data_IF_282186319971
#
_entry.id   IF_282186319971
#
_cell.length_a   1.000
_cell.length_b   1.000
_cell.length_c   1.000
_cell.angle_alpha   90.00
_cell.angle_beta   90.00
_cell.angle_gamma   90.00
#
_symmetry.space_group_name_H-M   'P 1'
#
loop_
_entity.id
_entity.type
_entity.pdbx_description
1 polymer ?
#
# COMPACT_ATOMS: atom_id res chain seq x y z
N UNK A 1 -16.84 15.23 6.50
CA UNK A 1 -16.24 14.45 7.19
C UNK A 1 -16.65 13.30 6.60
N UNK A 2 -16.80 11.59 6.58
CA UNK A 2 -17.00 10.50 5.80
C UNK A 2 -17.36 9.82 6.70
N UNK A 3 -18.71 9.43 6.09
CA UNK A 3 -20.10 8.47 6.92
C UNK A 3 -19.62 6.81 6.18
N UNK A 4 -19.42 5.97 7.22
CA UNK A 4 -19.92 4.87 7.07
C UNK A 4 -21.00 4.59 6.94
N UNK A 5 -21.69 4.02 6.32
CA UNK A 5 -23.32 3.27 6.56
C UNK A 5 -23.48 1.96 5.53
N UNK A 6 -24.15 1.42 5.75
CA UNK A 6 -25.14 0.63 5.07
C UNK A 6 -26.09 1.00 4.01
N UNK A 7 -25.71 0.22 3.22
CA UNK A 7 -26.75 0.97 1.99
C UNK A 7 -28.51 1.01 2.04
N UNK A 8 -28.45 0.55 2.80
CA UNK A 8 -29.96 0.85 3.56
C UNK A 8 -29.90 2.11 4.27
N UNK A 9 -28.79 2.16 4.66
CA UNK A 9 -28.93 3.45 6.06
C UNK A 9 -28.68 4.97 4.78
N UNK A 10 -27.84 4.32 3.78
CA UNK A 10 -27.15 5.64 2.98
C UNK A 10 -28.63 6.26 1.86
N UNK A 11 -29.50 5.72 2.32
CA UNK A 11 -30.91 6.40 1.69
C UNK A 11 -31.06 7.28 2.73
N UNK A 12 -31.38 6.81 4.15
CA UNK A 12 -31.76 7.81 4.86
C UNK A 12 -30.74 9.15 5.50
N UNK A 13 -29.65 8.83 5.05
CA UNK A 13 -28.10 9.82 5.67
C UNK A 13 -27.63 10.40 4.28
N UNK A 14 -28.20 10.25 2.70
CA UNK A 14 -27.54 10.44 1.64
C UNK A 14 -27.77 11.83 1.57
N UNK A 15 -26.99 12.98 2.10
CA UNK A 15 -27.24 14.27 1.89
C UNK A 15 -26.99 14.95 3.07
N UNK A 16 -26.86 14.35 4.84
CA UNK A 16 -26.23 15.31 5.89
C UNK A 16 -25.27 15.66 5.79
N UNK A 17 -25.30 17.16 5.86
CA UNK A 17 -24.27 18.24 6.02
C UNK A 17 -24.27 18.58 8.00
N UNK A 18 -23.18 17.95 8.58
CA UNK A 18 -23.11 18.26 10.11
C UNK A 18 -22.82 19.42 10.21
N UNK A 19 -23.91 19.93 11.33
CA UNK A 19 -23.31 21.48 11.71
C UNK A 19 -22.68 20.92 12.95
N UNK A 20 -21.82 21.89 13.19
CA UNK A 20 -20.91 22.11 14.15
C UNK A 20 -20.40 23.33 15.06
N UNK A 21 -21.31 23.59 15.89
CA UNK A 21 -21.59 25.25 16.34
C UNK A 21 -22.11 25.99 14.95
N UNK A 22 -21.28 26.66 14.92
CA UNK A 22 -21.85 27.72 13.06
C UNK A 22 -21.34 27.20 12.12
N UNK A 23 -20.39 26.38 11.92
CA UNK A 23 -19.98 25.30 10.45
C UNK A 23 -20.42 24.29 10.24
N UNK A 24 -21.03 24.55 8.97
CA UNK A 24 -21.46 23.22 8.10
C UNK A 24 -20.93 22.41 7.47
N UNK A 25 -20.24 21.06 8.06
CA UNK A 25 -19.55 20.37 7.44
C UNK A 25 -20.24 19.40 5.69
N UNK A 26 -19.55 19.39 4.95
CA UNK A 26 -20.10 18.69 3.87
C UNK A 26 -19.36 17.58 3.51
N UNK A 27 -20.54 16.20 3.06
CA UNK A 27 -19.68 15.14 3.11
C UNK A 27 -19.01 15.12 2.06
N UNK A 28 -17.55 14.74 2.27
CA UNK A 28 -16.58 13.97 1.15
C UNK A 28 -16.70 12.66 0.51
N UNK A 29 -16.40 12.42 -0.48
CA UNK A 29 -16.44 11.47 -1.33
C UNK A 29 -14.83 10.90 -0.92
N UNK A 30 -13.85 11.65 -0.41
CA UNK A 30 -12.35 11.06 0.04
C UNK A 30 -11.71 12.18 0.92
N UNK A 31 -11.09 11.00 2.29
CA UNK A 31 -10.52 11.95 2.99
C UNK A 31 -8.97 11.35 3.11
N UNK A 32 -8.25 12.05 3.68
CA UNK A 32 -7.17 12.02 4.24
C UNK A 32 -7.36 11.44 5.80
N UNK A 33 -7.35 10.30 6.28
CA UNK A 33 -7.02 10.59 7.71
C UNK A 33 -5.36 9.97 8.21
N UNK A 34 -4.86 10.37 8.79
CA UNK A 34 -3.41 10.09 9.55
C UNK A 34 -2.37 9.41 8.05
N UNK A 35 -2.76 10.05 6.73
CA UNK A 35 -1.81 9.74 6.05
C UNK A 35 -2.25 8.51 4.76
N UNK A 36 -3.23 8.34 4.81
CA UNK A 36 -4.49 7.25 4.50
C UNK A 36 -5.60 8.04 3.36
N UNK A 37 -5.54 7.52 2.12
CA UNK A 37 -6.50 7.93 1.47
C UNK A 37 -7.76 7.29 1.31
N UNK A 38 -8.75 7.58 1.93
CA UNK A 38 -10.00 6.40 2.15
C UNK A 38 -10.98 7.28 0.84
N UNK A 39 -11.52 6.13 -0.06
CA UNK A 39 -12.88 6.40 -0.72
C UNK A 39 -14.07 5.82 0.14
N UNK A 40 -15.13 6.77 -0.89
CA UNK A 40 -16.45 5.91 -0.10
C UNK A 40 -16.65 4.52 -0.66
N UNK A 41 -16.03 3.46 -1.02
CA UNK A 41 -16.59 2.24 -0.70
C UNK A 41 -15.03 1.33 -0.48
N UNK A 42 -14.25 2.01 -0.03
CA UNK A 42 -12.82 1.72 0.60
C UNK A 42 -11.80 0.74 0.22
N UNK A 43 -12.07 1.17 -1.66
CA UNK A 43 -11.13 0.05 -2.14
C UNK A 43 -9.62 0.29 -2.30
N UNK A 44 -9.43 1.77 -1.40
CA UNK A 44 -7.98 1.83 -1.30
C UNK A 44 -7.30 2.16 -2.49
N UNK A 45 -7.81 2.71 -3.70
CA UNK A 45 -7.03 2.67 -5.05
C UNK A 45 -6.36 3.95 -4.97
N UNK A 46 -6.39 5.01 -4.19
CA UNK A 46 -5.79 6.36 -3.97
C UNK A 46 -4.80 6.07 -3.06
N UNK A 47 -4.86 5.49 -2.11
CA UNK A 47 -3.99 5.01 -0.98
C UNK A 47 -2.59 4.00 -1.97
N UNK A 48 -3.06 2.68 -2.41
CA UNK A 48 -2.16 2.02 -3.44
C UNK A 48 -1.42 2.83 -4.33
N UNK A 49 -2.35 3.67 -5.17
CA UNK A 49 -1.48 4.43 -6.03
C UNK A 49 -0.62 5.49 -5.78
N UNK A 50 -0.62 6.05 -4.32
CA UNK A 50 0.25 6.74 -3.81
C UNK A 50 1.44 6.11 -3.07
N UNK A 51 1.03 4.87 -2.63
CA UNK A 51 2.20 4.09 -1.71
C UNK A 51 3.04 2.92 -3.01
N UNK A 52 2.24 2.93 -4.13
CA UNK A 52 3.17 2.66 -5.28
C UNK A 52 4.25 3.18 -6.10
N UNK A 53 3.41 4.71 -6.33
CA UNK A 53 4.09 5.34 -6.57
C UNK A 53 6.06 5.71 -6.24
N UNK A 54 5.40 6.19 -4.62
CA UNK A 54 6.37 6.17 -3.62
C UNK A 54 7.52 5.39 -3.80
N UNK A 55 6.93 4.30 -3.51
CA UNK A 55 7.84 2.79 -3.66
C UNK A 55 8.99 2.98 -4.94
N UNK A 56 7.96 3.17 -6.02
CA UNK A 56 8.36 3.28 -7.39
C UNK A 56 9.73 3.82 -7.57
N UNK A 57 9.11 5.41 -7.13
CA UNK A 57 10.23 6.19 -7.15
C UNK A 57 11.56 5.99 -6.47
N UNK A 58 11.30 5.56 -5.03
CA UNK A 58 12.77 5.23 -4.57
C UNK A 58 13.20 4.25 -5.37
N UNK A 59 12.35 2.72 -5.74
CA UNK A 59 13.28 1.61 -6.68
C UNK A 59 13.93 1.91 -7.86
N UNK A 60 13.22 3.16 -8.45
CA UNK A 60 14.13 3.58 -9.91
C UNK A 60 15.03 4.41 -9.55
N UNK A 61 15.49 5.09 -8.52
CA UNK A 61 16.20 6.22 -7.95
C UNK A 61 17.44 5.17 -7.52
N UNK A 62 17.51 4.21 -7.26
CA UNK A 62 18.57 3.18 -6.41
C UNK A 62 18.47 2.14 -6.81
N UNK A 63 18.16 1.29 -8.64
CA UNK A 63 18.46 0.93 -9.07
C UNK A 63 20.22 1.38 -9.84
N UNK A 64 20.25 3.01 -9.90
CA UNK A 64 21.64 3.50 -10.38
C UNK A 64 22.53 3.29 -9.27
N UNK A 65 22.24 3.22 -8.11
CA UNK A 65 23.58 2.74 -6.59
C UNK A 65 23.75 1.39 -6.41
N UNK A 66 23.03 0.75 -6.78
CA UNK A 66 23.04 -0.59 -6.50
C UNK A 66 24.16 -1.56 -6.69
N UNK A 67 24.53 -1.26 -7.66
CA UNK A 67 26.28 -1.49 -7.89
C UNK A 67 27.11 -1.43 -7.03
N UNK A 68 26.93 -0.25 -6.40
CA UNK A 68 28.10 0.27 -5.18
C UNK A 68 27.74 -0.23 -3.91
N UNK A 69 26.42 -0.91 -3.60
CA UNK A 69 25.85 -1.15 -1.74
C UNK A 69 26.10 -2.73 -2.45
N UNK A 70 26.65 -3.33 -0.93
CA UNK A 70 26.66 -4.26 -0.59
C UNK A 70 24.96 -5.16 -0.64
N UNK A 71 24.72 -6.30 -0.54
CA UNK A 71 23.42 -6.85 -0.69
C UNK A 71 22.64 -6.35 0.68
N UNK A 72 23.20 -6.22 2.12
CA UNK A 72 23.06 -6.12 3.41
C UNK A 72 22.58 -5.19 3.29
N UNK A 73 23.33 -3.88 2.89
CA UNK A 73 23.24 -2.52 2.97
C UNK A 73 21.92 -2.48 1.87
N UNK A 74 21.54 -2.82 0.55
CA UNK A 74 20.56 -2.95 0.05
C UNK A 74 19.21 -3.46 0.85
N UNK A 75 19.27 -4.44 1.44
CA UNK A 75 18.21 -5.06 1.76
C UNK A 75 17.72 -3.95 3.15
N UNK A 76 18.62 -3.76 3.97
CA UNK A 76 18.42 -2.42 5.25
C UNK A 76 17.93 -1.58 4.51
N UNK A 77 18.03 -0.93 3.15
CA UNK A 77 17.97 0.38 2.63
C UNK A 77 16.10 0.34 1.75
N UNK A 78 16.28 -0.74 1.58
CA UNK A 78 14.94 -1.46 0.85
C UNK A 78 13.67 -1.48 1.99
N UNK A 79 14.29 -2.35 3.18
CA UNK A 79 13.42 -2.52 4.42
C UNK A 79 12.70 -1.20 4.36
N UNK A 80 13.82 0.05 4.77
CA UNK A 80 13.15 1.27 5.50
C UNK A 80 12.54 1.97 4.07
N UNK A 81 12.84 1.80 3.04
CA UNK A 81 12.25 2.78 2.12
C UNK A 81 11.07 2.41 1.38
N UNK A 82 10.79 1.15 1.20
CA UNK A 82 9.69 0.53 0.48
C UNK A 82 9.16 -1.18 1.64
N UNK A 83 9.47 -1.26 2.02
CA UNK A 83 8.75 -2.32 3.04
C UNK A 83 8.02 -1.63 4.42
N UNK A 84 8.90 -0.61 4.30
CA UNK A 84 7.70 -0.13 5.77
C UNK A 84 6.70 0.39 5.42
N UNK A 85 6.64 1.63 4.00
CA UNK A 85 5.55 2.10 3.48
C UNK A 85 4.40 0.43 2.58
N UNK A 86 5.54 -0.60 2.14
CA UNK A 86 3.82 -1.63 1.76
C UNK A 86 3.31 -1.58 3.26
N UNK A 87 4.04 -1.72 4.17
CA UNK A 87 3.56 -2.47 5.67
C UNK A 87 2.56 -1.42 6.48
N UNK A 88 2.63 -0.34 6.01
CA UNK A 88 1.91 1.33 6.50
C UNK A 88 0.25 1.00 6.13
N UNK A 89 -0.40 0.42 7.24
CA UNK A 89 -1.83 0.71 6.89
C UNK A 89 -2.47 -0.91 6.71
N UNK A 90 -1.69 -1.99 7.15
CA UNK A 90 -2.00 -3.55 6.97
C UNK A 90 -3.44 -3.80 7.03
N UNK A 91 -4.08 -3.40 8.22
CA UNK A 91 -4.91 -3.58 8.50
C UNK A 91 -6.19 -3.07 8.17
N UNK A 92 -6.05 -2.20 7.40
CA UNK A 92 -6.84 -1.33 6.26
C UNK A 92 -6.82 -1.66 4.89
N UNK A 93 -5.64 -2.33 4.73
CA UNK A 93 -5.18 -3.01 3.10
C UNK A 93 -6.32 -4.96 3.52
N UNK A 94 -6.53 -5.17 4.38
CA UNK A 94 -7.17 -6.34 4.30
C UNK A 94 -8.27 -6.23 4.33
N UNK A 95 -9.03 -7.79 2.98
CA UNK A 95 -10.47 -7.61 2.43
C UNK A 95 -10.41 -6.52 0.67
N UNK A 96 -8.94 -5.68 0.66
CA UNK A 96 -9.20 -4.95 -0.89
C UNK A 96 -9.10 -5.54 -2.16
N UNK A 97 -9.52 -5.05 -3.35
CA UNK A 97 -9.44 -5.86 -4.12
C UNK A 97 -8.69 -6.55 -4.62
N UNK A 98 -8.44 -7.57 -4.93
CA UNK A 98 -7.39 -8.57 -5.55
C UNK A 98 -6.38 -7.60 -6.46
N UNK A 99 -6.81 -6.68 -7.56
CA UNK A 99 -6.04 -6.03 -8.36
C UNK A 99 -5.25 -5.20 -7.66
N UNK A 100 -5.32 -4.45 -6.14
CA UNK A 100 -4.88 -3.56 -5.55
C UNK A 100 -3.40 -4.67 -4.92
N UNK A 101 -4.08 -5.82 -4.27
CA UNK A 101 -2.49 -6.31 -3.88
C UNK A 101 -1.56 -6.78 -4.73
N UNK A 102 -2.52 -7.15 -6.04
CA UNK A 102 -1.50 -7.66 -7.13
C UNK A 102 -0.33 -6.56 -7.12
N UNK A 103 -0.76 -5.05 -7.23
CA UNK A 103 0.01 -3.57 -7.20
C UNK A 103 1.10 -3.93 -6.29
N UNK A 104 0.36 -4.02 -5.17
CA UNK A 104 1.57 -4.11 -3.79
C UNK A 104 2.13 -5.21 -4.06
N UNK A 105 2.24 -6.15 -4.55
CA UNK A 105 2.78 -7.65 -4.83
C UNK A 105 3.99 -7.23 -5.93
N UNK A 106 3.50 -6.39 -7.22
CA UNK A 106 4.89 -5.86 -7.99
C UNK A 106 5.59 -5.38 -7.61
N UNK A 107 5.65 -4.30 -6.47
CA UNK A 107 6.52 -3.35 -6.17
C UNK A 107 7.42 -4.16 -5.46
N UNK A 108 6.78 -5.20 -4.17
CA UNK A 108 7.74 -6.16 -3.42
C UNK A 108 8.54 -7.08 -4.55
N UNK A 109 7.84 -7.36 -5.55
CA UNK A 109 8.95 -8.90 -6.49
C UNK A 109 10.24 -7.43 -7.15
N UNK A 110 9.99 -6.44 -7.45
CA UNK A 110 10.66 -5.18 -7.86
C UNK A 110 11.61 -5.23 -6.55
N UNK A 111 11.48 -5.15 -5.68
CA UNK A 111 12.41 -4.80 -4.22
C UNK A 111 13.34 -5.94 -4.35
N UNK A 112 12.80 -7.15 -3.99
CA UNK A 112 13.34 -8.23 -4.11
C UNK A 112 14.46 -8.81 -5.07
N UNK A 113 14.17 -7.99 -6.54
CA UNK A 113 15.14 -8.61 -7.60
C UNK A 113 16.02 -7.19 -7.43
N UNK A 114 15.37 -6.04 -7.18
CA UNK A 114 16.83 -5.12 -7.00
C UNK A 114 17.82 -5.80 -5.74
N UNK A 115 17.17 -6.42 -4.54
CA UNK A 115 18.37 -6.77 -3.73
C UNK A 115 19.14 -8.06 -4.54
N UNK A 116 18.50 -9.03 -4.34
CA UNK A 116 19.76 -10.42 -5.77
C UNK A 116 19.51 -9.33 -6.51
N UNK A 117 19.85 -8.61 -7.31
CA UNK A 117 20.13 -8.16 -8.79
C UNK A 117 19.98 -9.24 -9.66
N UNK A 118 18.36 -10.21 -9.54
CA UNK A 118 17.73 -11.04 -10.64
C UNK A 118 17.45 -10.27 -11.46
N UNK A 119 17.20 -11.07 -12.84
CA UNK A 119 16.34 -10.41 -14.07
C UNK A 119 15.33 -10.54 -13.59
N UNK A 120 14.63 -9.62 -14.65
CA UNK A 120 13.15 -9.59 -14.71
C UNK A 120 12.28 -10.11 -15.14
N UNK A 121 12.68 -11.62 -16.07
CA UNK A 121 12.43 -12.64 -16.37
C UNK A 121 12.21 -13.77 -15.54
N UNK A 122 13.06 -13.71 -14.37
CA UNK A 122 13.50 -15.39 -13.51
C UNK A 122 11.91 -14.98 -12.93
N UNK A 123 11.73 -16.66 -12.43
CA UNK A 123 11.01 -16.47 -11.67
C UNK A 123 11.42 -15.95 -10.12
N UNK A 124 10.35 -15.39 -9.86
CA UNK A 124 10.37 -14.55 -8.76
C UNK A 124 10.12 -15.70 -7.14
N UNK A 125 9.46 -16.68 -7.53
CA UNK A 125 9.16 -17.29 -6.05
C UNK A 125 10.74 -18.03 -5.57
N UNK A 126 11.48 -18.48 -5.92
CA UNK A 126 12.95 -18.22 -5.28
C UNK A 126 13.55 -17.54 -4.28
N UNK A 127 13.01 -16.26 -5.37
CA UNK A 127 13.90 -15.29 -4.65
C UNK A 127 13.44 -14.45 -3.14
N UNK A 128 11.59 -14.81 -2.97
CA UNK A 128 11.79 -14.40 -2.39
C UNK A 128 11.32 -15.20 -1.27
N UNK A 129 11.62 -16.68 -1.51
CA UNK A 129 12.03 -17.72 -0.07
C UNK A 129 13.33 -17.83 0.29
N UNK A 130 14.55 -17.03 -0.46
CA UNK A 130 15.55 -16.76 -0.37
C UNK A 130 16.22 -15.78 0.44
N UNK A 131 14.93 -14.66 0.88
CA UNK A 131 15.02 -13.53 1.35
C UNK A 131 13.85 -13.48 2.45
N UNK A 132 13.28 -14.82 2.64
CA UNK A 132 12.31 -15.07 3.86
C UNK A 132 11.28 -14.31 3.99
N UNK A 133 10.79 -13.70 2.23
CA UNK A 133 9.48 -12.82 2.11
C UNK A 133 7.97 -13.44 1.86
N UNK A 134 7.23 -13.05 2.89
CA UNK A 134 6.02 -13.35 2.03
C UNK A 134 5.42 -12.79 1.25
N UNK A 135 4.52 -13.77 -0.11
CA UNK A 135 3.43 -13.38 -0.81
C UNK A 135 2.78 -12.48 -0.24
N UNK A 136 2.28 -10.99 -0.89
CA UNK A 136 1.35 -9.82 -0.99
C UNK A 136 -0.06 -10.26 0.18
N UNK A 137 -0.72 -11.12 0.02
CA UNK A 137 -1.95 -11.53 0.85
C UNK A 137 -2.24 -12.12 2.21
N UNK A 138 -0.71 -13.15 1.95
CA UNK A 138 -0.14 -13.88 3.21
C UNK A 138 0.93 -12.61 4.13
N UNK A 139 1.24 -12.07 3.78
CA UNK A 139 2.17 -11.08 4.42
C UNK A 139 0.98 -10.24 4.74
N UNK A 140 -0.23 -9.26 4.48
CA UNK A 140 -1.21 -9.08 5.09
C UNK A 140 -1.53 -9.79 5.88
N UNK A 141 -2.10 -10.68 5.79
CA UNK A 141 -2.79 -11.33 6.47
C UNK A 141 -1.95 -11.98 8.32
N UNK A 142 -0.45 -12.01 7.68
CA UNK A 142 0.34 -12.88 8.73
C UNK A 142 0.80 -11.07 9.86
N UNK A 143 0.47 -10.33 8.90
CA UNK A 143 0.78 -8.94 10.03
C UNK A 143 -0.54 -8.32 11.00
N UNK A 144 -1.44 -9.15 10.88
CA UNK A 144 -2.62 -8.03 11.14
C UNK A 144 -2.98 -9.53 12.67
N UNK A 145 -2.55 -10.34 12.76
CA UNK A 145 -2.60 -11.54 13.31
C UNK A 145 -1.31 -11.74 14.86
#
# INVERSE_FOLDING_TARGET
>A
MMSFTSKHHLKVYGGCSLIIGDDTISPSHRISHLGVHMDQHLTMTDHVTAVCAACNYHLYRRLSIRYYLTTEAAKSAINALVTSRLDYCNSLLHNIPLSQTARLQHVQNNAARLITGTSKHDHITPVLKELHWLPGESRIAFKIW
#
